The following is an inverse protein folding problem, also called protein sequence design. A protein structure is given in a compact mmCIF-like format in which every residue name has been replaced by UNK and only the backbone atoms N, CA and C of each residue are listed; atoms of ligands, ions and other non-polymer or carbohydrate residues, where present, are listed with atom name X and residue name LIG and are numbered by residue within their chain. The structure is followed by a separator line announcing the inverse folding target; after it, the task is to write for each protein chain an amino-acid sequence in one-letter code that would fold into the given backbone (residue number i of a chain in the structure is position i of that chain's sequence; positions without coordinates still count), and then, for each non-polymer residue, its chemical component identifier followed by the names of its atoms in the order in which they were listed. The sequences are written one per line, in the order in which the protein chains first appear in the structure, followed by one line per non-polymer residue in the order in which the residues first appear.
data_IF_855400815781
#
_entry.id   IF_855400815781
#
_cell.length_a   1.000
_cell.length_b   1.000
_cell.length_c   1.000
_cell.angle_alpha   90.00
_cell.angle_beta   90.00
_cell.angle_gamma   90.00
#
_symmetry.space_group_name_H-M   'P 1'
#
loop_
_entity.id
_entity.type
_entity.pdbx_description
1 polymer ?
#
# COMPACT_ATOMS: atom_id res chain seq x y z
N UNK A 1 -8.20 -10.48 27.85
CA UNK A 1 -8.52 -9.46 26.90
C UNK A 1 -9.13 -9.67 25.49
N UNK A 2 -10.18 -8.84 25.18
CA UNK A 2 -10.68 -8.57 24.20
C UNK A 2 -10.19 -7.73 23.48
N UNK A 3 -9.49 -7.86 22.08
CA UNK A 3 -8.88 -7.17 21.04
C UNK A 3 -10.02 -6.34 20.12
N UNK A 4 -9.81 -4.80 20.58
CA UNK A 4 -10.94 -3.80 19.50
C UNK A 4 -9.86 -3.95 18.42
N UNK A 5 -9.06 -3.56 18.37
CA UNK A 5 -8.39 -3.18 17.21
C UNK A 5 -7.23 -4.09 16.39
N UNK A 6 -7.08 -4.75 15.44
CA UNK A 6 -5.81 -5.70 15.02
C UNK A 6 -5.13 -4.77 14.01
N UNK A 7 -3.88 -5.08 13.71
CA UNK A 7 -3.22 -4.37 12.99
C UNK A 7 -1.48 -5.68 12.88
N UNK A 8 -1.41 -4.72 11.51
CA UNK A 8 -0.13 -6.08 11.03
C UNK A 8 0.85 -5.47 10.99
N UNK A 9 2.15 -5.94 11.96
CA UNK A 9 3.10 -5.18 11.50
C UNK A 9 4.09 -6.55 11.02
N UNK A 10 5.13 -5.48 10.91
CA UNK A 10 6.15 -6.45 10.28
C UNK A 10 7.27 -7.51 11.48
N UNK A 11 7.42 -7.32 12.55
CA UNK A 11 8.40 -7.81 13.34
C UNK A 11 7.48 -8.86 13.98
N UNK A 12 6.04 -8.31 14.47
CA UNK A 12 5.12 -9.37 15.31
C UNK A 12 4.08 -10.04 14.54
N UNK A 13 3.79 -9.48 13.27
CA UNK A 13 2.70 -9.60 12.61
C UNK A 13 1.27 -9.04 12.83
N UNK A 14 0.35 -10.08 13.55
CA UNK A 14 -1.34 -9.10 13.89
C UNK A 14 -1.37 -9.12 15.09
N UNK A 15 -1.19 -7.77 15.63
CA UNK A 15 -1.16 -6.86 17.01
C UNK A 15 -2.11 -6.72 17.82
N UNK A 16 -2.56 -6.46 18.82
CA UNK A 16 -3.81 -6.03 19.13
C UNK A 16 -4.02 -4.32 19.90
N UNK A 17 -4.26 -3.61 19.18
CA UNK A 17 -4.26 -2.45 19.89
C UNK A 17 -4.88 -2.48 21.17
N UNK A 18 -4.83 -1.67 22.46
CA UNK A 18 -5.63 -1.58 23.52
C UNK A 18 -6.98 -0.55 23.61
N UNK A 19 -7.75 -1.04 24.42
CA UNK A 19 -8.70 -0.09 24.37
C UNK A 19 -8.28 1.35 24.77
N UNK A 20 -8.84 2.38 24.11
CA UNK A 20 -8.99 3.36 24.55
C UNK A 20 -7.43 4.42 23.83
N UNK A 21 -7.05 3.51 22.55
CA UNK A 21 -6.08 4.30 21.78
C UNK A 21 -6.70 4.92 20.92
N UNK A 22 -6.19 6.23 20.17
CA UNK A 22 -7.40 6.63 19.45
C UNK A 22 -6.57 6.31 17.47
N UNK A 23 -5.03 6.57 17.95
CA UNK A 23 -4.55 6.58 16.70
C UNK A 23 -5.07 5.28 16.09
N UNK A 24 -5.06 5.40 14.10
CA UNK A 24 -5.52 4.77 13.55
C UNK A 24 -4.13 3.39 13.18
N UNK A 25 -4.39 2.79 12.90
CA UNK A 25 -2.82 1.45 12.07
C UNK A 25 -2.99 1.89 11.07
N UNK A 26 -2.19 2.46 10.53
CA UNK A 26 -1.09 3.03 8.94
C UNK A 26 -0.03 2.33 9.07
N UNK A 27 -0.30 1.65 7.77
CA UNK A 27 0.93 1.21 6.98
C UNK A 27 1.00 1.82 5.93
N UNK A 28 2.54 2.29 5.79
CA UNK A 28 3.05 3.25 4.56
C UNK A 28 3.78 2.58 3.64
N UNK A 29 3.75 2.00 2.73
CA UNK A 29 4.54 0.90 1.65
C UNK A 29 5.09 2.27 0.94
N UNK A 30 6.52 2.36 0.60
CA UNK A 30 7.00 3.40 0.25
C UNK A 30 8.10 3.37 -0.17
N UNK A 31 8.66 3.38 -1.40
CA UNK A 31 10.62 3.39 -2.01
C UNK A 31 10.99 4.76 -1.61
N UNK A 32 12.27 4.27 -0.89
CA UNK A 32 12.91 5.99 -0.53
C UNK A 32 13.51 7.16 -1.43
N UNK A 33 14.14 6.26 -2.36
CA UNK A 33 14.44 7.22 -3.42
C UNK A 33 13.41 7.61 -4.42
N UNK A 34 11.96 7.53 -4.06
CA UNK A 34 10.81 8.08 -4.99
C UNK A 34 10.46 9.14 -4.10
N UNK A 35 10.84 10.30 -5.46
CA UNK A 35 10.09 12.02 -4.75
C UNK A 35 8.91 12.22 -4.31
N UNK A 36 8.15 11.01 -5.09
CA UNK A 36 6.59 11.06 -4.79
C UNK A 36 6.20 10.56 -3.38
N UNK A 37 6.97 9.58 -2.90
CA UNK A 37 7.21 8.90 -1.74
C UNK A 37 7.72 9.64 -0.65
N UNK A 38 8.73 10.85 -1.09
CA UNK A 38 9.33 11.56 0.01
C UNK A 38 8.22 12.55 0.26
N UNK A 39 7.75 13.05 -0.28
CA UNK A 39 6.67 13.90 -0.36
C UNK A 39 5.46 13.74 0.73
N UNK A 40 5.12 12.40 0.37
CA UNK A 40 4.28 11.76 0.90
C UNK A 40 4.42 11.79 2.75
N UNK A 41 5.79 11.27 2.74
CA UNK A 41 6.22 10.93 3.91
C UNK A 41 6.40 12.37 4.56
N UNK A 42 6.43 13.40 4.28
CA UNK A 42 6.37 14.25 4.93
C UNK A 42 4.85 14.71 5.35
N UNK A 43 4.06 14.92 4.47
CA UNK A 43 3.02 15.04 4.78
C UNK A 43 2.26 14.24 5.99
N UNK A 44 2.92 13.01 5.80
CA UNK A 44 1.98 12.37 7.24
C UNK A 44 2.85 12.95 8.47
N UNK A 45 4.43 13.48 8.49
CA UNK A 45 4.89 13.55 9.44
C UNK A 45 4.51 15.15 9.92
N UNK A 46 4.24 15.94 9.11
CA UNK A 46 3.99 16.93 9.31
C UNK A 46 2.28 17.15 9.59
N UNK A 47 1.69 15.77 9.47
CA UNK A 47 0.09 16.06 10.20
C UNK A 47 0.17 15.21 10.76
N UNK A 48 1.41 14.93 11.93
CA UNK A 48 1.52 14.08 13.31
C UNK A 48 0.84 12.67 12.86
N UNK A 49 1.19 11.94 12.06
CA UNK A 49 0.02 10.98 11.67
C UNK A 49 1.34 9.56 12.07
N UNK A 50 0.60 8.60 13.16
CA UNK A 50 1.49 7.80 13.15
C UNK A 50 1.40 6.47 12.15
N UNK A 51 2.34 5.93 11.61
CA UNK A 51 2.84 4.92 10.74
C UNK A 51 3.82 3.71 10.87
N UNK A 52 3.39 2.87 10.18
CA UNK A 52 5.17 1.48 10.28
C UNK A 52 5.29 1.93 8.60
N UNK A 53 6.58 2.37 8.46
CA UNK A 53 7.01 2.68 7.53
C UNK A 53 7.69 1.18 6.91
N UNK A 54 7.00 0.77 5.21
CA UNK A 54 8.16 -0.45 4.91
C UNK A 54 8.47 -0.30 3.65
N UNK A 55 9.52 -0.76 3.09
CA UNK A 55 10.32 -0.75 2.08
C UNK A 55 9.69 -1.46 1.05
N UNK A 56 8.90 -1.01 -0.34
CA UNK A 56 8.34 -1.83 -0.99
C UNK A 56 9.12 -2.32 -2.03
N UNK A 57 10.05 -2.45 -2.34
CA UNK A 57 11.34 -3.00 -2.74
C UNK A 57 11.96 -4.44 -2.01
N UNK A 58 12.27 -3.92 -1.23
CA UNK A 58 13.19 -4.94 0.14
C UNK A 58 11.95 -6.53 0.97
N UNK A 59 10.84 -5.76 1.35
CA UNK A 59 9.89 -6.02 1.87
C UNK A 59 8.74 -6.19 0.76
N UNK A 60 8.82 -6.37 -0.48
CA UNK A 60 6.88 -6.62 -1.69
C UNK A 60 6.20 -6.82 -1.11
N UNK A 61 4.98 -6.44 -1.36
CA UNK A 61 3.57 -7.02 -0.62
C UNK A 61 3.23 -8.19 -1.55
N UNK A 62 3.47 -9.57 -1.01
CA UNK A 62 2.48 -10.67 -1.25
C UNK A 62 1.15 -10.68 -1.88
N UNK A 63 0.96 -11.66 -2.40
CA UNK A 63 -0.20 -11.54 -3.61
C UNK A 63 -1.75 -11.69 -2.32
N UNK A 64 -1.12 -12.37 -1.14
CA UNK A 64 -2.71 -12.25 -0.21
C UNK A 64 -2.59 -11.12 0.49
N UNK A 65 -1.89 -9.98 0.60
CA UNK A 65 -2.36 -9.10 1.49
C UNK A 65 -2.10 -7.88 -0.22
N UNK A 66 -1.73 -7.71 -1.14
CA UNK A 66 -2.52 -7.30 -2.32
C UNK A 66 -3.63 -7.60 -2.39
N UNK A 67 -4.39 -8.80 -2.43
CA UNK A 67 -5.65 -9.02 -2.74
C UNK A 67 -6.40 -8.58 -1.55
N UNK A 68 -6.09 -8.30 -0.62
CA UNK A 68 -6.67 -7.67 0.88
C UNK A 68 -6.81 -5.89 0.80
N UNK A 69 -6.09 -5.97 0.80
CA UNK A 69 -5.40 -4.42 0.22
C UNK A 69 -6.45 -3.96 -1.30
N UNK A 70 -6.67 -4.24 -1.94
CA UNK A 70 -7.75 -4.56 -3.41
C UNK A 70 -9.18 -4.34 -3.07
N UNK A 71 -9.12 -5.55 -2.38
CA UNK A 71 -10.57 -5.68 -1.59
C UNK A 71 -11.14 -4.68 -1.36
N UNK A 72 -10.17 -4.04 0.11
CA UNK A 72 -10.69 -3.11 0.67
C UNK A 72 -10.27 -1.61 0.21
N UNK A 73 -9.61 -1.48 -0.61
CA UNK A 73 -9.95 -0.05 -1.51
C UNK A 73 -11.05 0.06 -2.30
N UNK A 74 -11.81 -0.72 -2.85
CA UNK A 74 -12.64 -0.76 -3.66
C UNK A 74 -11.71 -0.42 -5.44
N UNK A 75 -10.94 0.16 -5.40
CA UNK A 75 -10.18 0.56 -6.74
C UNK A 75 -10.16 -0.85 -7.84
N UNK A 76 -9.89 -0.50 -8.76
CA UNK A 76 -9.65 -0.98 -10.14
C UNK A 76 -8.30 -1.57 -9.92
N UNK A 77 -7.32 -2.89 -9.97
CA UNK A 77 -6.67 -3.40 -9.77
C UNK A 77 -5.61 -2.97 -10.73
N UNK A 78 -5.85 -1.79 -11.58
CA UNK A 78 -4.77 -1.03 -11.98
C UNK A 78 -4.00 -0.31 -11.24
N UNK A 79 -4.66 0.32 -10.76
CA UNK A 79 -4.66 1.67 -9.90
C UNK A 79 -3.26 1.18 -8.58
N UNK A 80 -2.83 -0.38 -8.55
CA UNK A 80 -2.11 -0.63 -7.81
C UNK A 80 -0.95 -1.24 -8.70
N UNK A 81 -0.80 -0.51 -10.32
CA UNK A 81 0.56 -0.98 -10.90
C UNK A 81 1.03 0.46 -10.89
N UNK A 82 2.28 0.30 -11.28
CA UNK A 82 3.49 1.10 -11.50
C UNK A 82 3.20 1.71 -13.10
N UNK A 83 2.32 2.39 -13.25
CA UNK A 83 1.86 2.16 -14.75
C UNK A 83 2.98 3.49 -15.30
N UNK A 84 4.00 3.89 -14.79
CA UNK A 84 4.67 5.10 -15.59
C UNK A 84 6.23 4.43 -15.12
N UNK A 85 6.50 2.92 -14.62
CA UNK A 85 7.67 2.68 -14.40
C UNK A 85 8.25 1.71 -15.39
N UNK A 86 9.79 1.66 -15.12
CA UNK A 86 10.13 1.10 -16.78
C UNK A 86 9.76 -0.41 -16.37
N UNK A 87 9.87 -1.10 -15.70
CA UNK A 87 9.34 -2.28 -15.64
C UNK A 87 8.31 -2.59 -16.40
N UNK A 88 7.48 -2.00 -16.17
CA UNK A 88 5.82 -1.89 -16.75
C UNK A 88 5.59 -1.93 -18.06
N UNK A 89 6.46 -0.83 -18.63
CA UNK A 89 7.00 -0.56 -19.59
C UNK A 89 7.59 -1.69 -20.49
N UNK A 90 8.72 -2.07 -19.93
CA UNK A 90 9.58 -3.15 -20.77
C UNK A 90 9.17 -4.46 -20.44
N UNK A 91 7.94 -5.09 -20.00
CA UNK A 91 7.41 -6.07 -19.72
C UNK A 91 5.95 -5.99 -20.69
N UNK A 92 5.69 -4.77 -21.40
CA UNK A 92 4.53 -4.58 -22.19
C UNK A 92 3.18 -4.77 -20.89
N UNK A 93 3.12 -4.57 -20.04
CA UNK A 93 1.71 -4.75 -19.29
C UNK A 93 0.51 -4.26 -19.84
N UNK A 94 0.68 -2.75 -20.37
CA UNK A 94 -0.31 -2.56 -20.77
C UNK A 94 -1.32 -3.28 -21.36
N UNK A 95 -0.34 -3.67 -22.90
CA UNK A 95 -0.79 -4.95 -23.49
C UNK A 95 -1.26 -6.51 -22.86
N UNK A 96 -0.78 -6.86 -21.95
CA UNK A 96 -0.81 -8.23 -21.60
C UNK A 96 -2.07 -7.88 -20.67
N UNK A 97 -1.94 -6.71 -19.38
CA UNK A 97 -2.70 -7.16 -18.64
C UNK A 97 -4.41 -7.12 -18.37
N UNK A 98 -4.78 -7.15 -19.93
CA UNK A 98 -6.17 -7.40 -19.98
C UNK A 98 -6.77 -8.80 -20.49
N UNK A 99 -5.60 -9.68 -21.00
CA UNK A 99 -5.36 -10.92 -20.78
C UNK A 99 -5.31 -11.99 -19.55
N UNK A 100 -4.86 -11.13 -18.54
CA UNK A 100 -4.61 -12.01 -17.31
C UNK A 100 -5.60 -11.91 -16.34
N UNK A 101 -6.24 -12.90 -15.41
CA UNK A 101 -7.12 -12.85 -14.54
C UNK A 101 -6.38 -12.40 -13.31
N UNK A 102 -7.42 -11.98 -12.37
CA UNK A 102 -7.34 -11.06 -11.02
C UNK A 102 -5.82 -11.87 -10.65
N UNK A 103 -6.15 -13.60 -10.12
CA UNK A 103 -5.45 -13.75 -9.31
C UNK A 103 -3.78 -13.57 -10.14
N UNK A 104 -3.71 -14.08 -11.54
CA UNK A 104 -2.04 -13.68 -12.06
C UNK A 104 -1.84 -12.10 -12.01
N UNK A 105 -2.71 -11.12 -11.77
CA UNK A 105 -2.03 -10.09 -11.27
C UNK A 105 -1.10 -10.08 -10.45
N UNK A 106 -1.94 -10.20 -8.75
CA UNK A 106 -1.69 -10.31 -7.71
C UNK A 106 -0.44 -10.74 -7.60
N UNK A 107 -0.18 -12.45 -8.30
CA UNK A 107 1.15 -12.94 -8.90
C UNK A 107 2.66 -11.96 -9.04
N UNK A 108 1.95 -11.27 -9.75
CA UNK A 108 2.66 -10.20 -10.95
C UNK A 108 3.38 -9.23 -9.94
N UNK A 109 2.22 -8.89 -9.40
CA UNK A 109 2.74 -7.50 -8.25
C UNK A 109 3.60 -7.99 -7.33
N UNK A 110 3.06 -9.11 -6.52
CA UNK A 110 4.04 -9.69 -5.53
C UNK A 110 5.66 -10.30 -6.22
N UNK A 111 5.81 -10.46 -7.33
CA UNK A 111 6.87 -10.82 -8.11
C UNK A 111 8.22 -9.81 -7.98
N UNK A 112 8.08 -8.75 -8.14
CA UNK A 112 8.65 -7.55 -7.71
C UNK A 112 7.76 -6.22 -7.56
N UNK A 113 8.59 -5.70 -6.20
CA UNK A 113 7.69 -4.42 -5.66
C UNK A 113 7.47 -3.27 -6.59
N UNK A 114 8.54 -3.66 -7.56
CA UNK A 114 8.48 -2.28 -8.45
C UNK A 114 7.61 -1.96 -9.67
N UNK A 115 7.08 -2.89 -9.48
CA UNK A 115 5.59 -2.84 -10.37
C UNK A 115 4.31 -2.43 -9.59
N UNK A 116 4.51 -2.35 -8.24
CA UNK A 116 3.56 -2.09 -7.20
C UNK A 116 3.52 -0.37 -7.82
N UNK A 117 2.24 0.16 -7.78
CA UNK A 117 2.15 1.70 -7.33
C UNK A 117 2.66 2.07 -5.67
N UNK A 118 3.31 3.14 -5.86
CA UNK A 118 3.52 4.14 -4.59
C UNK A 118 3.28 5.33 -4.50
N UNK A 119 3.68 5.48 -3.12
CA UNK A 119 3.25 4.93 -1.89
C UNK A 119 1.64 4.65 -2.35
N UNK A 120 2.01 3.09 -0.77
CA UNK A 120 0.34 2.91 -0.62
C UNK A 120 0.37 3.03 0.82
N UNK A 121 -0.69 3.91 0.79
CA UNK A 121 -0.87 3.98 2.40
C UNK A 121 -2.36 2.73 2.70
N UNK A 122 -2.09 2.17 3.89
CA UNK A 122 -2.85 0.95 3.86
C UNK A 122 -3.58 1.63 5.67
N UNK A 123 -4.84 1.51 5.77
CA UNK A 123 -5.57 1.93 6.99
C UNK A 123 -6.53 0.71 6.99
N UNK A 124 -6.98 0.87 8.57
CA UNK A 124 -7.87 -0.29 8.82
C UNK A 124 -9.21 -0.20 7.82
N UNK A 125 -9.54 1.14 7.49
CA UNK A 125 -10.99 1.17 6.60
C UNK A 125 -10.69 1.19 5.22
N UNK A 126 -9.30 1.53 4.72
CA UNK A 126 -9.68 1.65 3.28
C UNK A 126 -8.15 1.68 2.82
N UNK A 127 -7.30 1.78 1.76
CA UNK A 127 -6.46 1.57 1.22
C UNK A 127 -6.03 2.48 -0.30
N UNK A 128 -4.93 3.47 -0.09
CA UNK A 128 -5.02 4.74 -1.29
C UNK A 128 -3.36 4.43 -1.81
N UNK A 129 -3.92 4.67 -3.16
CA UNK A 129 -2.57 4.00 -3.85
C UNK A 129 -1.77 5.48 -4.63
N UNK A 130 -0.52 5.85 -4.21
CA UNK A 130 -0.42 7.26 -5.18
C UNK A 130 -0.44 8.40 -3.99
N UNK A 131 0.20 9.37 -3.89
CA UNK A 131 0.41 10.73 -3.27
C UNK A 131 -0.47 11.69 -3.77
N UNK A 132 -2.40 11.93 -3.28
CA UNK A 132 -3.25 12.62 -3.48
C UNK A 132 -3.42 13.56 -2.59
N UNK A 133 -3.16 14.52 -1.75
CA UNK A 133 -3.48 15.26 -0.87
C UNK A 133 -4.87 15.48 -0.70
N UNK A 134 -5.24 15.52 -0.94
CA UNK A 134 -6.91 15.84 -1.39
C UNK A 134 -7.29 14.48 -0.64
N UNK A 135 -7.20 13.14 -1.29
CA UNK A 135 -7.88 12.14 -0.68
C UNK A 135 -7.02 11.56 0.48
N UNK A 136 -5.85 12.19 0.87
CA UNK A 136 -5.24 11.14 1.92
C UNK A 136 -5.64 12.54 3.26
N UNK A 137 -6.08 13.98 2.51
CA UNK A 137 -6.74 14.47 3.99
C UNK A 137 -8.34 14.04 4.44
N UNK A 138 -8.64 13.25 3.74
CA UNK A 138 -10.12 12.95 4.23
C UNK A 138 -9.83 11.96 4.96
N UNK A 139 -8.64 11.32 5.56
CA UNK A 139 -8.47 10.26 6.26
C UNK A 139 -8.41 10.59 7.25
N UNK A 140 -7.89 12.40 7.94
CA UNK A 140 -7.99 12.68 9.07
C UNK A 140 -9.31 13.14 9.70
#
# INVERSE_FOLDING_TARGET
MICLEKYYTKEAGIICRGKGETNMSVLFVEYPKCSTCQKAKKWLDGHGVSYEERHIKEQNPSAEELRAWHEKSGLDIKKFFNTSGMLYKEMQLKDKLPGMTLEEKYALLASDGMLVKRPLLVTEGTVLTGFKEAEWEKLL
#
